data_IF_013097388654
#
_entry.id   IF_013097388654
#
_cell.length_a   1.000
_cell.length_b   1.000
_cell.length_c   1.000
_cell.angle_alpha   90.00
_cell.angle_beta   90.00
_cell.angle_gamma   90.00
#
_symmetry.space_group_name_H-M   'P 1'
#
loop_
_entity.id
_entity.type
_entity.pdbx_description
1 polymer ?
#
# COMPACT_ATOMS: atom_id res chain seq x y z
N UNK A 1 -4.48 57.36 8.52
CA UNK A 1 -5.60 56.27 9.06
C UNK A 1 -6.51 55.53 8.18
N UNK A 2 -5.11 54.39 7.45
CA UNK A 2 -5.20 53.09 8.15
C UNK A 2 -6.47 52.14 7.39
N UNK A 3 -5.95 51.09 6.53
CA UNK A 3 -7.15 50.51 6.02
C UNK A 3 -7.86 49.54 6.85
N UNK A 4 -8.85 49.19 5.80
CA UNK A 4 -9.59 47.90 6.17
C UNK A 4 -10.11 47.43 4.55
N UNK A 5 -9.38 46.70 3.78
CA UNK A 5 -9.56 45.86 2.74
C UNK A 5 -9.78 44.48 3.47
N UNK A 6 -10.62 44.27 3.44
CA UNK A 6 -11.27 42.90 3.84
C UNK A 6 -11.07 41.59 2.42
N UNK A 7 -9.50 41.27 2.77
CA UNK A 7 -9.33 40.14 2.23
C UNK A 7 -10.51 38.83 2.35
N UNK A 8 -11.73 38.98 1.51
CA UNK A 8 -12.25 37.45 1.48
C UNK A 8 -11.19 36.30 0.66
N UNK A 9 -10.51 35.25 1.93
CA UNK A 9 -10.26 34.39 1.12
C UNK A 9 -10.87 33.71 0.65
N UNK A 10 -11.62 33.23 -0.56
CA UNK A 10 -12.78 32.34 -0.82
C UNK A 10 -11.55 30.83 -0.99
N UNK A 11 -11.09 30.05 0.42
CA UNK A 11 -11.07 28.47 0.60
C UNK A 11 -11.48 28.02 -0.94
N UNK A 12 -10.71 27.61 -2.10
CA UNK A 12 -10.93 26.73 -2.89
C UNK A 12 -11.99 26.06 -2.42
N UNK A 13 -13.10 25.60 -2.87
CA UNK A 13 -13.69 24.30 -2.32
C UNK A 13 -12.91 23.10 -2.97
N UNK A 14 -12.73 22.37 -2.32
CA UNK A 14 -12.00 21.13 -3.16
C UNK A 14 -13.21 20.71 -3.82
N UNK A 15 -12.69 20.24 -5.24
CA UNK A 15 -13.49 19.32 -5.90
C UNK A 15 -12.94 17.65 -5.54
N UNK A 16 -14.42 16.97 -5.49
CA UNK A 16 -14.10 15.31 -5.47
C UNK A 16 -14.61 15.07 -6.73
N UNK A 17 -13.83 14.99 -7.74
CA UNK A 17 -13.96 14.30 -9.13
C UNK A 17 -14.25 15.59 -10.28
N UNK A 18 -14.96 15.03 -11.38
CA UNK A 18 -15.18 15.65 -12.49
C UNK A 18 -16.47 16.49 -13.00
N UNK A 19 -17.33 16.02 -11.92
CA UNK A 19 -18.68 16.76 -11.80
C UNK A 19 -19.26 17.37 -10.27
N UNK A 20 -19.97 17.98 -9.93
CA UNK A 20 -20.75 18.65 -9.40
C UNK A 20 -21.27 17.61 -8.43
N UNK A 21 -20.91 17.29 -7.63
CA UNK A 21 -22.17 16.42 -6.20
C UNK A 21 -23.53 16.66 -6.85
N UNK A 22 -24.29 15.91 -6.60
CA UNK A 22 -25.56 15.40 -6.85
C UNK A 22 -26.47 16.44 -5.44
N UNK A 23 -25.77 15.74 -4.42
CA UNK A 23 -26.38 16.59 -3.21
C UNK A 23 -25.14 17.00 -2.28
N UNK A 24 -25.40 17.87 -1.41
CA UNK A 24 -24.77 18.67 0.01
C UNK A 24 -25.42 18.68 1.22
N UNK A 25 -26.65 18.26 1.27
CA UNK A 25 -27.05 17.67 2.48
C UNK A 25 -26.88 16.18 3.25
N UNK A 26 -26.75 17.02 4.10
CA UNK A 26 -26.29 16.10 5.37
C UNK A 26 -27.32 14.90 5.64
N UNK A 27 -26.75 13.86 6.65
CA UNK A 27 -27.97 12.88 6.74
C UNK A 27 -28.42 13.47 8.03
N UNK A 28 -30.12 12.74 7.60
CA UNK A 28 -30.92 12.89 8.65
C UNK A 28 -30.80 12.25 9.89
N UNK A 29 -31.35 12.36 10.73
CA UNK A 29 -31.33 11.62 11.98
C UNK A 29 -32.28 10.37 11.91
N UNK A 30 -32.73 10.04 11.39
CA UNK A 30 -33.24 8.57 10.62
C UNK A 30 -31.69 8.01 10.10
N UNK A 31 -30.93 8.59 9.49
CA UNK A 31 -30.19 8.41 8.35
C UNK A 31 -28.71 7.89 9.61
N UNK A 32 -28.39 9.01 10.33
CA UNK A 32 -27.38 8.59 11.57
C UNK A 32 -27.68 7.24 12.16
N UNK A 33 -29.44 7.11 12.50
CA UNK A 33 -29.68 5.75 13.24
C UNK A 33 -29.02 4.33 12.63
N UNK A 34 -29.92 4.44 11.33
CA UNK A 34 -29.59 3.46 10.60
C UNK A 34 -27.71 2.93 9.89
N UNK A 35 -27.04 4.00 9.88
CA UNK A 35 -25.79 4.10 10.00
C UNK A 35 -25.13 3.43 11.06
N UNK A 36 -25.17 3.42 12.41
CA UNK A 36 -25.31 2.93 13.74
C UNK A 36 -25.66 1.11 13.93
N UNK A 37 -26.82 1.21 13.40
CA UNK A 37 -27.13 -0.26 13.21
C UNK A 37 -26.40 -1.15 11.87
N UNK A 38 -26.10 -0.08 11.01
CA UNK A 38 -24.95 -0.68 10.09
C UNK A 38 -23.97 -1.28 10.22
N UNK A 39 -22.95 -0.15 11.22
CA UNK A 39 -21.61 -0.50 11.61
C UNK A 39 -21.67 -1.66 12.73
N UNK A 40 -23.50 -1.49 13.58
CA UNK A 40 -23.17 -2.73 14.79
C UNK A 40 -23.28 -4.37 14.10
N UNK A 41 -23.43 -4.27 12.32
CA UNK A 41 -24.39 -5.10 11.68
C UNK A 41 -22.51 -6.02 11.22
N UNK A 42 -21.62 -4.60 10.41
CA UNK A 42 -20.90 -5.29 10.06
C UNK A 42 -19.29 -5.45 11.17
N UNK A 43 -19.70 -5.06 12.55
CA UNK A 43 -19.13 -5.67 13.36
C UNK A 43 -19.51 -6.89 14.05
N UNK A 44 -20.57 -7.49 14.39
CA UNK A 44 -21.16 -8.56 14.45
C UNK A 44 -20.66 -9.61 13.32
N UNK A 45 -20.30 -9.57 12.33
CA UNK A 45 -20.32 -10.37 10.83
C UNK A 45 -18.79 -10.46 10.95
N UNK A 46 -17.78 -10.15 12.12
CA UNK A 46 -16.42 -9.73 12.41
C UNK A 46 -15.91 -9.35 10.89
N UNK A 47 -16.21 -8.15 9.94
CA UNK A 47 -15.42 -7.47 9.00
C UNK A 47 -14.25 -6.55 9.53
N UNK A 48 -14.51 -6.30 10.84
CA UNK A 48 -13.05 -5.67 11.88
C UNK A 48 -12.10 -6.29 11.92
N UNK A 49 -10.76 -5.91 12.18
CA UNK A 49 -9.75 -6.50 12.49
C UNK A 49 -9.42 -6.03 14.08
N UNK A 50 -9.52 -7.10 15.03
CA UNK A 50 -8.64 -6.61 16.43
C UNK A 50 -7.28 -5.82 16.36
N UNK A 51 -7.04 -4.77 17.32
CA UNK A 51 -6.13 -3.85 17.61
C UNK A 51 -5.32 -5.39 17.91
N UNK A 52 -5.12 -6.40 18.18
CA UNK A 52 -4.25 -7.27 18.34
C UNK A 52 -3.64 -7.66 16.95
N UNK A 53 -4.31 -7.73 15.59
CA UNK A 53 -4.37 -8.09 14.95
C UNK A 53 -3.37 -6.92 13.87
N UNK A 54 -3.98 -5.82 13.91
CA UNK A 54 -3.56 -4.90 13.45
C UNK A 54 -1.67 -4.32 13.81
N UNK A 55 -1.76 -4.77 15.41
CA UNK A 55 -0.36 -4.29 15.64
C UNK A 55 0.53 -5.36 14.83
N UNK A 56 0.18 -6.90 15.41
CA UNK A 56 0.54 -7.53 14.50
C UNK A 56 1.12 -7.68 13.19
N UNK A 57 0.38 -6.98 12.63
CA UNK A 57 0.85 -6.49 10.82
C UNK A 57 1.44 -5.10 11.01
N UNK A 58 1.42 -4.56 11.70
CA UNK A 58 2.29 -3.21 11.48
C UNK A 58 4.14 -4.02 12.03
N UNK A 59 4.21 -5.18 12.70
CA UNK A 59 4.96 -5.34 13.45
C UNK A 59 6.16 -6.40 12.16
N UNK A 60 5.07 -7.04 11.56
CA UNK A 60 5.50 -7.52 10.10
C UNK A 60 6.28 -7.05 9.47
N UNK A 61 4.81 -5.71 8.97
CA UNK A 61 5.68 -4.50 7.55
C UNK A 61 6.91 -4.53 8.38
N UNK A 62 7.27 -3.79 9.22
CA UNK A 62 8.38 -3.27 9.96
C UNK A 62 9.74 -3.99 9.98
N UNK A 63 9.40 -5.73 9.97
CA UNK A 63 10.61 -6.56 10.13
C UNK A 63 10.55 -6.92 8.30
N UNK A 64 9.69 -6.47 7.31
CA UNK A 64 10.14 -6.80 5.65
C UNK A 64 10.72 -5.74 5.69
N UNK A 65 10.43 -4.15 5.92
CA UNK A 65 11.20 -3.32 5.50
C UNK A 65 12.69 -3.50 5.80
N UNK A 66 13.03 -4.10 6.99
CA UNK A 66 13.82 -4.15 7.65
C UNK A 66 15.09 -5.19 6.82
N UNK A 67 14.07 -6.10 6.14
CA UNK A 67 14.60 -7.31 5.66
C UNK A 67 15.34 -6.75 4.15
N UNK A 68 14.43 -5.96 3.67
CA UNK A 68 14.68 -5.71 1.74
C UNK A 68 15.91 -4.38 2.12
N UNK A 69 15.52 -3.66 3.43
CA UNK A 69 17.23 -2.71 3.41
C UNK A 69 18.42 -3.48 3.57
N UNK A 70 18.43 -4.81 4.24
CA UNK A 70 19.54 -5.33 4.44
C UNK A 70 20.14 -6.03 3.38
N UNK A 71 19.08 -6.73 2.67
CA UNK A 71 18.86 -7.37 1.19
C UNK A 71 19.46 -6.49 -0.17
N UNK A 72 19.03 -5.16 0.17
CA UNK A 72 19.89 -4.44 -1.14
C UNK A 72 21.21 -3.84 -0.88
N UNK A 73 21.53 -3.68 0.58
CA UNK A 73 22.73 -3.28 0.95
C UNK A 73 23.51 -5.00 0.31
N UNK A 74 23.59 -5.45 1.49
CA UNK A 74 24.52 -6.88 0.94
C UNK A 74 24.70 -6.99 -0.87
N UNK A 75 23.47 -6.75 -1.77
CA UNK A 75 23.63 -6.97 -2.91
C UNK A 75 24.53 -5.76 -3.37
N UNK A 76 24.39 -4.64 -3.22
CA UNK A 76 25.36 -3.04 -3.21
C UNK A 76 26.58 -3.07 -2.81
N UNK A 77 27.03 -4.35 -1.78
CA UNK A 77 28.46 -4.49 -1.68
C UNK A 77 29.17 -5.59 -2.23
N UNK A 78 27.96 -6.32 -2.49
CA UNK A 78 28.34 -7.55 -3.61
C UNK A 78 28.91 -7.34 -5.13
N UNK A 79 28.39 -6.06 -5.45
CA UNK A 79 28.31 -5.95 -6.78
C UNK A 79 29.81 -4.84 -6.94
N UNK A 80 30.25 -4.54 -5.61
CA UNK A 80 31.54 -3.87 -5.36
C UNK A 80 31.58 -2.24 -5.82
N UNK A 81 30.36 -1.99 -5.11
CA UNK A 81 30.34 -0.42 -5.23
C UNK A 81 31.04 0.15 -3.39
N UNK A 82 30.87 1.39 -3.57
CA UNK A 82 31.75 1.86 -2.77
C UNK A 82 31.05 1.82 -1.50
N UNK A 83 32.22 1.76 0.14
CA UNK A 83 30.89 1.54 1.27
C UNK A 83 29.96 2.76 1.74
N UNK A 84 30.26 4.09 1.36
CA UNK A 84 29.23 5.02 0.81
C UNK A 84 28.20 4.68 0.19
N UNK A 85 28.23 4.20 -0.66
CA UNK A 85 27.14 4.02 -1.28
C UNK A 85 26.14 2.73 -0.58
N UNK A 86 26.85 1.60 -0.01
CA UNK A 86 26.51 0.56 0.66
C UNK A 86 25.18 1.03 2.19
N UNK A 87 26.08 1.84 2.60
CA UNK A 87 25.67 2.85 3.87
C UNK A 87 24.47 3.56 3.48
N UNK A 88 24.37 4.01 2.04
CA UNK A 88 22.96 5.16 1.43
C UNK A 88 22.43 4.33 0.61
N UNK A 89 22.68 2.83 0.42
CA UNK A 89 22.10 1.96 -0.42
C UNK A 89 20.53 1.21 0.41
N UNK A 90 19.49 1.80 -0.16
CA UNK A 90 17.98 1.88 0.45
C UNK A 90 17.14 1.08 -0.54
N UNK A 91 15.97 0.00 -0.09
CA UNK A 91 14.71 0.09 -0.42
C UNK A 91 13.92 0.24 0.56
N UNK A 92 12.44 0.88 0.07
CA UNK A 92 11.20 1.12 0.38
C UNK A 92 9.81 0.39 -0.04
N UNK A 93 9.14 -0.06 1.23
CA UNK A 93 8.20 -1.08 1.05
C UNK A 93 6.59 0.01 1.30
N UNK A 94 5.85 -0.52 0.06
CA UNK A 94 4.44 0.49 0.43
C UNK A 94 3.16 -0.87 0.22
N UNK A 95 2.40 -0.13 1.25
CA UNK A 95 0.92 -1.11 1.35
C UNK A 95 0.50 -0.52 -0.04
N UNK A 96 -0.78 -1.34 -0.56
CA UNK A 96 -1.75 -1.20 -1.60
C UNK A 96 -2.43 -2.01 -1.35
N UNK A 97 -3.76 -2.18 -2.17
CA UNK A 97 -5.15 -2.69 -1.74
C UNK A 97 -5.55 -2.40 -0.82
N UNK A 98 -6.42 -4.07 -0.35
CA UNK A 98 -7.74 -3.35 0.67
C UNK A 98 -7.02 -3.30 2.14
N UNK A 99 -5.36 -3.43 2.51
CA UNK A 99 -5.31 -3.01 3.58
C UNK A 99 -4.43 -1.47 3.81
N UNK A 100 -4.28 -1.26 2.54
CA UNK A 100 -3.58 0.15 2.49
C UNK A 100 -5.16 1.16 2.23
N UNK A 101 -6.04 0.79 1.68
CA UNK A 101 -7.66 1.22 1.98
C UNK A 101 -8.36 1.28 3.04
N UNK A 102 -7.76 0.36 4.31
CA UNK A 102 -8.10 0.26 5.64
C UNK A 102 -10.02 -0.48 5.71
N UNK A 103 -9.94 -1.56 4.61
CA UNK A 103 -10.87 -2.01 4.37
C UNK A 103 -10.38 -3.99 4.24
N UNK A 104 -9.37 -3.90 4.84
CA UNK A 104 -9.27 -5.77 4.70
C UNK A 104 -10.22 -6.13 6.20
N UNK A 105 -10.18 -6.91 6.00
CA UNK A 105 -10.45 -8.10 7.55
C UNK A 105 -9.88 -8.61 8.09
N UNK A 106 -10.10 -9.86 9.01
CA UNK A 106 -9.47 -10.87 9.56
C UNK A 106 -9.00 -12.10 8.45
N UNK A 107 -7.58 -12.32 8.79
CA UNK A 107 -7.15 -13.39 7.39
C UNK A 107 -7.15 -13.03 6.32
N UNK A 108 -6.92 -11.39 6.09
CA UNK A 108 -6.63 -11.13 4.29
C UNK A 108 -5.09 -10.76 4.56
N UNK A 109 -4.37 -10.86 3.07
CA UNK A 109 -3.42 -10.74 2.98
C UNK A 109 -2.50 -9.21 2.81
N UNK A 110 -1.67 -8.97 3.37
CA UNK A 110 -1.48 -7.52 3.04
C UNK A 110 -0.21 -7.47 1.81
N UNK A 111 -1.19 -6.84 0.53
CA UNK A 111 -0.71 -6.41 -0.86
C UNK A 111 1.09 -5.30 -0.32
N UNK A 112 1.93 -5.93 -0.81
CA UNK A 112 3.14 -4.85 -0.54
C UNK A 112 4.25 -5.01 -1.88
N UNK A 113 4.35 -3.90 -2.15
CA UNK A 113 5.30 -2.91 -2.96
C UNK A 113 6.52 -3.02 -2.51
N UNK A 114 7.71 -3.74 -2.91
CA UNK A 114 9.28 -3.20 -2.61
C UNK A 114 9.22 -2.54 -3.89
N UNK A 115 10.02 -0.91 -3.63
CA UNK A 115 10.91 -0.31 -4.46
C UNK A 115 12.22 -0.42 -4.38
N UNK A 116 13.11 -0.80 -5.70
CA UNK A 116 14.69 -0.93 -5.20
C UNK A 116 15.57 -0.09 -6.00
N UNK A 117 16.58 -0.62 -5.96
CA UNK A 117 17.34 0.96 -7.01
C UNK A 117 17.54 0.41 -8.37
N UNK A 118 17.53 1.19 -9.60
CA UNK A 118 17.81 0.77 -10.93
C UNK A 118 18.69 -0.77 -11.12
N UNK A 119 19.82 -1.20 -10.44
CA UNK A 119 20.70 -2.20 -10.66
C UNK A 119 20.48 -3.35 -10.03
N UNK A 120 19.19 -3.55 -9.08
CA UNK A 120 18.92 -4.20 -8.40
C UNK A 120 17.94 -5.09 -9.15
N UNK A 121 17.80 -6.05 -10.09
CA UNK A 121 16.90 -7.09 -10.70
C UNK A 121 15.63 -7.95 -10.36
N UNK A 122 15.03 -8.03 -10.93
CA UNK A 122 13.83 -8.87 -10.26
C UNK A 122 14.16 -10.60 -10.89
N UNK A 123 14.32 -10.81 -11.39
CA UNK A 123 14.76 -12.56 -11.48
C UNK A 123 15.74 -13.15 -10.52
N UNK A 124 16.93 -12.49 -10.83
CA UNK A 124 18.39 -13.06 -9.95
C UNK A 124 17.89 -12.36 -8.52
N UNK A 125 17.69 -10.93 -8.47
CA UNK A 125 18.12 -10.77 -7.08
C UNK A 125 17.19 -10.57 -6.29
N UNK A 126 15.46 -10.30 -6.72
CA UNK A 126 14.23 -10.10 -5.71
C UNK A 126 13.62 -12.00 -6.14
N UNK A 127 13.65 -12.28 -6.98
CA UNK A 127 13.09 -14.02 -6.82
C UNK A 127 13.91 -15.18 -6.73
N UNK A 128 15.23 -14.61 -6.37
CA UNK A 128 16.14 -15.75 -6.42
C UNK A 128 16.53 -15.18 -4.92
N UNK A 129 17.38 -14.49 -4.92
CA UNK A 129 18.54 -14.70 -3.72
C UNK A 129 17.67 -13.26 -2.29
N UNK A 130 16.41 -12.33 -2.38
CA UNK A 130 15.56 -12.16 -1.24
C UNK A 130 14.43 -13.49 -0.92
N UNK A 131 14.09 -14.11 -2.11
CA UNK A 131 13.27 -15.70 -1.88
C UNK A 131 14.31 -16.14 -0.68
N UNK A 132 15.38 -16.67 -1.16
CA UNK A 132 16.30 -17.74 -0.24
C UNK A 132 16.61 -16.95 1.25
N UNK A 133 16.86 -15.62 1.26
CA UNK A 133 16.91 -15.09 2.14
C UNK A 133 15.82 -15.11 2.95
N UNK A 134 14.42 -14.93 2.69
CA UNK A 134 13.22 -15.50 3.36
C UNK A 134 13.32 -16.90 4.08
N UNK A 135 13.63 -17.55 3.11
CA UNK A 135 13.04 -19.11 2.97
C UNK A 135 14.05 -19.63 4.28
N UNK A 136 15.28 -18.91 4.81
CA UNK A 136 16.37 -19.33 5.68
C UNK A 136 15.38 -18.50 7.03
N UNK A 137 14.28 -18.21 7.05
CA UNK A 137 13.90 -17.32 8.30
C UNK A 137 12.51 -18.46 9.10
N UNK A 138 12.97 -18.76 10.22
CA UNK A 138 12.32 -19.72 10.95
C UNK A 138 10.26 -18.96 10.39
N UNK A 139 10.55 -17.90 10.88
CA UNK A 139 9.59 -17.09 10.64
C UNK A 139 8.29 -17.15 9.26
N UNK A 140 9.10 -17.67 8.14
CA UNK A 140 8.51 -17.09 6.51
C UNK A 140 8.22 -18.82 6.37
N UNK A 141 6.77 -18.41 5.94
CA UNK A 141 6.79 -20.52 5.54
C UNK A 141 5.95 -20.07 4.47
N UNK A 142 5.15 -20.54 3.34
CA UNK A 142 4.66 -20.98 2.29
C UNK A 142 5.09 -19.71 1.22
N UNK A 143 6.58 -20.46 0.98
CA UNK A 143 7.18 -18.97 0.39
C UNK A 143 6.98 -19.74 -1.37
N UNK A 144 6.38 -19.06 -2.25
CA UNK A 144 6.08 -19.28 -3.61
C UNK A 144 6.20 -17.87 -3.79
N UNK A 145 7.41 -17.90 -5.51
CA UNK A 145 7.32 -16.62 -6.26
C UNK A 145 6.37 -17.50 -7.95
N UNK A 146 5.80 -16.52 -7.86
CA UNK A 146 4.91 -16.64 -9.24
C UNK A 146 5.07 -15.46 -9.86
N UNK A 147 6.16 -15.76 -11.09
CA UNK A 147 6.90 -14.86 -12.29
C UNK A 147 5.69 -14.76 -13.50
N UNK A 148 5.36 -15.72 -13.91
CA UNK A 148 4.46 -15.91 -15.01
C UNK A 148 3.21 -15.28 -15.01
N UNK A 149 2.63 -14.17 -13.68
CA UNK A 149 1.38 -13.63 -13.57
C UNK A 149 1.69 -12.44 -14.65
N UNK A 150 0.77 -11.69 -14.64
CA UNK A 150 0.88 -10.57 -15.47
C UNK A 150 1.37 -8.99 -14.61
N UNK A 151 1.32 -9.48 -13.45
CA UNK A 151 2.36 -8.31 -12.47
C UNK A 151 3.06 -9.70 -11.54
N UNK A 152 3.85 -9.86 -11.69
CA UNK A 152 5.02 -10.59 -10.64
C UNK A 152 4.91 -10.52 -9.48
N UNK A 153 4.87 -11.27 -8.33
CA UNK A 153 5.02 -11.64 -7.29
C UNK A 153 4.88 -12.91 -6.24
N UNK A 154 5.61 -12.25 -5.24
CA UNK A 154 6.17 -13.39 -4.36
C UNK A 154 5.37 -13.44 -2.98
N UNK A 155 4.36 -14.56 -2.92
CA UNK A 155 3.85 -15.17 -1.95
C UNK A 155 4.43 -15.74 -0.71
N UNK A 156 4.09 -15.37 0.63
CA UNK A 156 4.73 -16.06 1.36
C UNK A 156 3.84 -15.72 2.92
N UNK A 157 3.98 -16.40 3.91
CA UNK A 157 3.18 -16.11 4.92
C UNK A 157 4.87 -15.83 6.52
N UNK A 158 4.67 -14.37 6.73
CA UNK A 158 5.49 -14.53 7.89
C UNK A 158 4.68 -14.00 9.13
N UNK A 159 5.36 -14.76 10.12
CA UNK A 159 4.74 -15.07 11.50
C UNK A 159 2.45 -15.00 11.20
N UNK A 160 2.65 -16.19 10.14
CA UNK A 160 1.36 -16.86 9.54
C UNK A 160 0.53 -15.76 9.69
N UNK A 161 1.00 -14.50 8.86
CA UNK A 161 0.14 -13.39 7.78
C UNK A 161 0.39 -13.73 6.65
N UNK A 162 -0.39 -13.33 5.38
CA UNK A 162 -0.28 -13.77 4.42
C UNK A 162 0.14 -12.09 3.67
N UNK A 163 0.97 -12.76 3.11
CA UNK A 163 2.18 -11.33 2.19
C UNK A 163 2.31 -11.61 0.53
N UNK A 164 1.98 -10.54 0.24
CA UNK A 164 1.98 -10.88 -1.39
C UNK A 164 3.01 -9.42 -2.01
N UNK A 165 4.22 -9.72 -1.96
CA UNK A 165 5.03 -9.13 -2.87
C UNK A 165 5.87 -8.64 -3.87
N UNK A 166 5.27 -7.84 -4.22
CA UNK A 166 5.71 -7.19 -5.57
C UNK A 166 7.11 -6.34 -5.59
N UNK A 167 7.57 -6.16 -6.71
CA UNK A 167 8.87 -5.69 -6.83
C UNK A 167 9.13 -4.31 -7.87
N UNK A 168 9.53 -2.96 -7.68
CA UNK A 168 9.77 -2.15 -8.57
C UNK A 168 10.72 -1.72 -8.67
N UNK A 169 11.95 -2.04 -9.59
CA UNK A 169 13.50 -1.22 -9.99
C UNK A 169 12.99 0.15 -10.75
N UNK A 170 13.04 1.25 -9.84
CA UNK A 170 13.06 2.62 -10.10
C UNK A 170 14.24 3.00 -10.55
N UNK A 171 14.71 4.13 -11.51
CA UNK A 171 15.78 4.22 -12.26
C UNK A 171 16.12 5.33 -11.59
N UNK A 172 16.92 5.05 -10.01
CA UNK A 172 17.79 5.81 -9.16
C UNK A 172 18.55 4.51 -8.75
N UNK A 173 19.90 5.43 -8.40
CA UNK A 173 21.03 4.45 -7.80
C UNK A 173 20.48 4.16 -6.38
N UNK A 174 20.17 5.28 -5.46
CA UNK A 174 19.84 5.15 -3.88
C UNK A 174 18.17 5.73 -3.89
N UNK A 175 17.41 4.58 -3.49
CA UNK A 175 16.09 4.81 -3.64
C UNK A 175 15.64 5.71 -1.71
N UNK A 176 15.37 7.11 -2.16
CA UNK A 176 15.01 7.80 -0.95
C UNK A 176 13.74 7.17 0.17
N UNK A 177 14.24 7.50 1.29
CA UNK A 177 13.18 7.03 2.66
C UNK A 177 11.84 7.77 2.58
N UNK A 178 11.68 8.87 1.76
CA UNK A 178 10.93 10.03 1.48
C UNK A 178 10.33 9.69 -0.03
N UNK A 179 10.34 8.60 -0.72
CA UNK A 179 9.83 8.49 -1.83
C UNK A 179 8.03 8.48 -2.09
N UNK A 180 8.07 9.53 -2.46
CA UNK A 180 6.95 9.82 -3.34
C UNK A 180 6.46 9.21 -4.67
N UNK A 181 5.40 7.92 -4.35
CA UNK A 181 5.40 6.79 -5.45
C UNK A 181 4.17 7.62 -6.06
N UNK A 182 3.55 8.67 -5.68
CA UNK A 182 2.38 9.37 -6.86
C UNK A 182 3.03 10.54 -7.76
N UNK A 183 4.20 10.96 -7.20
CA UNK A 183 5.23 11.66 -8.47
C UNK A 183 5.12 10.42 -9.86
N UNK A 184 4.81 11.45 -10.67
CA UNK A 184 5.23 10.39 -12.28
C UNK A 184 6.76 9.92 -12.41
N UNK A 185 8.03 10.97 -12.08
CA UNK A 185 9.16 10.68 -12.37
C UNK A 185 9.64 9.69 -12.09
N UNK A 186 8.74 8.55 -11.29
CA UNK A 186 8.63 7.48 -10.64
C UNK A 186 8.98 6.31 -11.57
N UNK A 187 8.02 6.67 -12.92
CA UNK A 187 7.78 5.55 -14.34
C UNK A 187 8.57 5.96 -15.21
N UNK A 188 9.58 6.72 -15.01
CA UNK A 188 10.45 6.84 -15.88
C UNK A 188 11.37 5.82 -16.68
N UNK A 189 11.88 5.93 -17.59
CA UNK A 189 13.06 4.77 -17.76
C UNK A 189 12.97 3.06 -16.95
N UNK A 190 11.64 3.00 -16.60
CA UNK A 190 11.02 1.55 -16.35
C UNK A 190 10.44 0.58 -16.84
N UNK A 191 10.74 -0.42 -16.58
CA UNK A 191 10.32 -1.60 -17.71
C UNK A 191 8.56 -1.76 -17.14
N UNK A 192 7.87 -2.47 -18.43
CA UNK A 192 6.20 -2.42 -18.14
C UNK A 192 6.13 -3.03 -16.76
N UNK A 193 6.41 -4.38 -16.45
CA UNK A 193 6.08 -4.81 -15.12
C UNK A 193 6.48 -4.07 -13.66
N UNK A 194 7.12 -3.11 -13.83
CA UNK A 194 7.57 -2.29 -12.77
C UNK A 194 6.40 -1.04 -12.79
N UNK A 195 6.09 -0.75 -14.10
CA UNK A 195 5.06 0.03 -13.78
C UNK A 195 3.72 -0.36 -13.17
N UNK A 196 3.25 -1.65 -13.73
CA UNK A 196 1.92 -2.42 -13.32
C UNK A 196 2.24 -2.75 -11.76
N UNK A 197 3.45 -2.92 -11.35
CA UNK A 197 3.55 -3.06 -9.94
C UNK A 197 3.66 -1.68 -9.35
N UNK A 198 3.90 -0.60 -9.70
CA UNK A 198 3.63 1.22 -9.12
C UNK A 198 2.33 1.72 -8.90
N UNK A 199 1.48 0.96 -9.99
CA UNK A 199 0.33 1.44 -10.25
C UNK A 199 -1.01 0.80 -9.14
N UNK A 200 -0.49 -0.35 -8.50
CA UNK A 200 -1.28 -1.05 -7.34
C UNK A 200 -1.21 0.34 -6.54
N UNK A 201 -0.07 0.72 -5.88
CA UNK A 201 0.14 2.23 -4.93
C UNK A 201 -0.52 3.05 -5.20
N UNK A 202 0.08 3.64 -6.58
CA UNK A 202 -0.62 4.93 -7.01
C UNK A 202 -2.11 5.14 -7.38
N UNK A 203 -2.71 3.57 -7.51
CA UNK A 203 -4.18 3.58 -7.70
C UNK A 203 -4.49 4.42 -5.94
N UNK A 204 -4.51 3.20 -5.15
CA UNK A 204 -4.78 3.15 -3.96
C UNK A 204 -4.95 4.72 -3.29
N UNK A 205 -3.47 5.60 -3.33
CA UNK A 205 -3.24 6.73 -2.97
C UNK A 205 -4.33 8.02 -3.56
N UNK A 206 -4.59 7.50 -4.89
CA UNK A 206 -5.52 8.25 -5.98
C UNK A 206 -6.79 8.14 -5.02
N UNK A 207 -7.40 6.80 -4.99
CA UNK A 207 -8.32 6.87 -4.63
C UNK A 207 -9.03 7.43 -3.25
N UNK A 208 -8.09 7.52 -2.26
CA UNK A 208 -7.80 8.08 -0.88
C UNK A 208 -7.51 9.73 -1.12
N UNK A 209 -6.91 9.96 -1.87
CA UNK A 209 -7.00 11.84 -2.01
C UNK A 209 -8.40 12.14 -2.99
N UNK A 210 -9.40 11.12 -3.45
CA UNK A 210 -10.30 11.88 -4.20
C UNK A 210 -11.70 11.20 -3.48
N UNK A 211 -11.53 10.50 -2.39
CA UNK A 211 -12.92 10.66 -1.58
C UNK A 211 -13.26 11.77 -0.39
N UNK A 212 -13.96 12.41 -0.59
CA UNK A 212 -14.38 13.65 0.23
C UNK A 212 -14.18 13.17 1.83
N UNK A 213 -14.65 11.64 2.75
CA UNK A 213 -14.75 11.22 3.36
C UNK A 213 -14.07 10.45 3.87
N UNK A 214 -12.83 10.14 3.86
CA UNK A 214 -11.81 8.36 4.19
C UNK A 214 -13.04 7.75 5.08
N UNK A 215 -13.43 8.08 6.37
CA UNK A 215 -14.43 6.93 7.19
C UNK A 215 -15.45 6.39 6.64
N UNK A 216 -16.25 7.55 5.83
CA UNK A 216 -17.58 6.65 5.44
C UNK A 216 -17.45 5.95 4.27
N UNK A 217 -16.32 6.46 3.33
CA UNK A 217 -15.61 5.24 1.99
C UNK A 217 -15.31 4.04 2.38
N UNK A 218 -14.77 3.97 3.94
CA UNK A 218 -14.26 2.60 4.18
C UNK A 218 -15.60 1.78 5.11
N UNK A 219 -16.03 2.33 5.38
CA UNK A 219 -17.29 1.48 5.83
C UNK A 219 -18.26 0.89 4.83
N UNK A 220 -18.51 1.87 3.57
CA UNK A 220 -19.44 1.70 2.61
C UNK A 220 -18.39 0.81 1.99
N UNK A 221 -17.45 0.98 1.32
CA UNK A 221 -16.69 -0.34 0.43
C UNK A 221 -16.57 -1.73 1.64
N UNK A 222 -16.48 -1.50 2.63
CA UNK A 222 -16.63 -3.13 3.42
C UNK A 222 -18.08 -3.46 3.48
N UNK A 223 -18.94 -2.58 3.39
CA UNK A 223 -20.55 -2.91 3.61
C UNK A 223 -20.70 -3.51 1.89
N UNK A 224 -20.39 -2.86 0.77
CA UNK A 224 -20.29 -2.99 -0.43
C UNK A 224 -19.36 -4.92 -0.89
N UNK A 225 -18.13 -4.62 -0.27
CA UNK A 225 -17.52 -5.76 -0.16
C UNK A 225 -17.83 -7.05 0.62
N UNK A 226 -18.49 -6.93 1.64
CA UNK A 226 -19.09 -8.11 2.32
C UNK A 226 -20.35 -8.85 1.22
N UNK A 227 -21.35 -7.83 0.82
CA UNK A 227 -22.84 -7.53 0.07
C UNK A 227 -22.18 -8.33 -1.09
N UNK A 228 -21.27 -8.53 -1.82
CA UNK A 228 -20.73 -8.85 -3.34
C UNK A 228 -20.10 -10.07 -3.27
N UNK A 229 -19.32 -10.49 -1.79
CA UNK A 229 -19.24 -11.95 -1.64
C UNK A 229 -19.99 -13.06 -1.25
N UNK A 230 -21.15 -12.48 -0.11
CA UNK A 230 -22.47 -13.04 -0.36
C UNK A 230 -23.35 -13.08 -1.14
N UNK A 231 -23.27 -12.60 -2.46
CA UNK A 231 -24.09 -12.64 -3.26
C UNK A 231 -23.39 -13.55 -4.65
N UNK A 232 -21.68 -13.81 -4.37
CA UNK A 232 -20.65 -14.31 -5.39
C UNK A 232 -20.73 -13.31 -6.53
N UNK A 233 -20.39 -12.16 -6.89
CA UNK A 233 -20.73 -11.31 -7.63
C UNK A 233 -19.29 -10.47 -7.26
#
# INVERSE_FOLDING_TARGET
MVATQRSDDEAATKSYGITMPLSVAGPSKADLKRNLELEKFLVDEGLYESDEETMRREEVLGRIDQIVKHWVKQLTRQRGYTDQMVEDANAVIFTFGSYRLGVHGPGADIDTLCVGPSYVNREEDFFTILRDILAEMEEVTEIQPVTDAHVPVMKFKFQGISIDLLYASISLLVVPQDLDISNTSVLCDVDEQTVRSLNGCRVADQILKLVPNSEHFRTTLRCLKYWAKKRGV
#
